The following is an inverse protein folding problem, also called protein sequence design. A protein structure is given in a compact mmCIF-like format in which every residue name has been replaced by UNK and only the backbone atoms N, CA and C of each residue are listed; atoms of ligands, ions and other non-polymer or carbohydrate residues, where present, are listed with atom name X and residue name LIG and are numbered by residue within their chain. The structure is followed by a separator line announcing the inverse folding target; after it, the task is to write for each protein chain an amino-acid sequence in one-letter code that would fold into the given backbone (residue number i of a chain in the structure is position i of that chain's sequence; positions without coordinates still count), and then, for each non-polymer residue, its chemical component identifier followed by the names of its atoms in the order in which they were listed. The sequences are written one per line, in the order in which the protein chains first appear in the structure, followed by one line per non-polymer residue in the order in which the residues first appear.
data_IF_482623725698
#
_entry.id   IF_482623725698
#
_cell.length_a   1.000
_cell.length_b   1.000
_cell.length_c   1.000
_cell.angle_alpha   90.00
_cell.angle_beta   90.00
_cell.angle_gamma   90.00
#
_symmetry.space_group_name_H-M   'P 1'
#
loop_
_entity.id
_entity.type
_entity.pdbx_description
1 polymer ?
#
# COMPACT_ATOMS: atom_id res chain seq x y z
N UNK A 1 -13.46 -50.88 41.63
CA UNK A 1 -11.96 -50.88 41.08
C UNK A 1 -11.96 -50.69 39.71
N UNK A 2 -11.47 -49.31 39.19
CA UNK A 2 -12.04 -48.34 37.89
C UNK A 2 -11.27 -49.41 36.53
N UNK A 3 -11.27 -50.32 35.90
CA UNK A 3 -10.09 -51.09 34.97
C UNK A 3 -10.44 -50.42 33.86
N UNK A 4 -11.72 -49.83 33.40
CA UNK A 4 -11.42 -49.18 32.42
C UNK A 4 -10.47 -47.52 32.31
N UNK A 5 -10.32 -47.11 33.42
CA UNK A 5 -9.56 -45.88 33.36
C UNK A 5 -7.82 -46.38 33.17
N UNK A 6 -7.61 -48.23 33.80
CA UNK A 6 -5.93 -48.35 33.77
C UNK A 6 -5.95 -48.79 32.48
N UNK A 7 -6.74 -49.62 31.65
CA UNK A 7 -6.88 -49.63 30.21
C UNK A 7 -6.23 -48.39 29.63
N UNK A 8 -7.32 -47.51 29.88
CA UNK A 8 -6.94 -45.90 28.97
C UNK A 8 -5.35 -45.49 29.33
N UNK A 9 -5.29 -45.61 30.18
CA UNK A 9 -3.68 -45.75 30.55
C UNK A 9 -2.51 -46.40 30.05
N UNK A 10 -2.71 -46.87 29.75
CA UNK A 10 -1.45 -48.55 29.38
C UNK A 10 -2.08 -48.31 27.55
N UNK A 11 -3.12 -48.08 26.90
CA UNK A 11 -2.78 -47.58 26.04
C UNK A 11 -2.17 -47.01 25.69
N UNK A 12 -2.39 -45.59 25.87
CA UNK A 12 -1.23 -44.58 26.08
C UNK A 12 -0.21 -44.79 26.10
N UNK A 13 0.48 -45.01 27.10
CA UNK A 13 1.59 -46.04 27.41
C UNK A 13 2.34 -46.35 25.94
N UNK A 14 1.50 -47.98 25.64
CA UNK A 14 1.71 -48.23 24.44
C UNK A 14 2.22 -47.65 23.02
N UNK A 15 0.65 -46.53 23.02
CA UNK A 15 0.73 -46.12 21.79
C UNK A 15 2.20 -45.25 21.78
N UNK A 16 2.40 -44.69 22.70
CA UNK A 16 3.39 -43.67 23.36
C UNK A 16 4.56 -44.11 23.12
N UNK A 17 5.07 -45.35 23.63
CA UNK A 17 6.19 -46.73 23.19
C UNK A 17 6.23 -46.78 21.15
N UNK A 18 5.03 -47.52 20.67
CA UNK A 18 5.12 -47.66 19.60
C UNK A 18 5.36 -46.27 18.38
N UNK A 19 5.20 -44.53 19.00
CA UNK A 19 5.45 -43.41 18.27
C UNK A 19 6.52 -43.34 18.15
N UNK A 20 7.38 -43.66 19.44
CA UNK A 20 9.17 -43.44 19.43
C UNK A 20 9.82 -44.38 18.75
N UNK A 21 9.36 -45.55 18.71
CA UNK A 21 9.89 -46.63 18.03
C UNK A 21 9.68 -46.59 16.72
N UNK A 22 8.72 -45.67 15.80
CA UNK A 22 8.23 -45.29 14.60
C UNK A 22 9.20 -43.86 14.04
N UNK A 23 9.30 -43.33 15.42
CA UNK A 23 10.38 -42.13 15.13
C UNK A 23 11.45 -42.71 14.86
N UNK A 24 12.24 -43.63 15.65
CA UNK A 24 13.49 -43.98 15.71
C UNK A 24 13.84 -45.06 14.50
N UNK A 25 12.44 -45.81 13.98
CA UNK A 25 12.53 -46.46 12.79
C UNK A 25 13.13 -46.03 11.51
N UNK A 26 11.84 -44.32 11.36
CA UNK A 26 12.45 -43.82 10.23
C UNK A 26 13.48 -42.72 10.48
N UNK A 27 13.97 -42.60 11.35
CA UNK A 27 15.49 -42.16 11.72
C UNK A 27 16.83 -42.76 10.53
N UNK A 28 16.58 -44.11 11.22
CA UNK A 28 17.74 -44.89 10.80
C UNK A 28 17.46 -45.78 9.80
N UNK A 29 15.90 -45.73 8.70
CA UNK A 29 15.90 -45.90 7.69
C UNK A 29 15.90 -44.76 6.71
N UNK A 30 16.13 -43.16 6.84
CA UNK A 30 16.55 -42.06 6.20
C UNK A 30 18.05 -42.15 5.36
N UNK A 31 17.50 -41.91 3.98
CA UNK A 31 18.35 -42.16 2.87
C UNK A 31 20.00 -41.10 3.64
N UNK A 32 21.01 -41.63 3.40
CA UNK A 32 22.16 -40.45 3.55
C UNK A 32 21.79 -39.52 2.40
N UNK A 33 22.82 -37.93 2.77
CA UNK A 33 22.25 -36.84 1.96
C UNK A 33 22.75 -37.14 1.07
N UNK A 34 23.99 -37.54 0.22
CA UNK A 34 24.49 -38.06 -0.93
C UNK A 34 23.73 -39.26 -1.68
N UNK A 35 22.52 -39.31 -1.35
CA UNK A 35 21.52 -40.66 -1.71
C UNK A 35 21.13 -39.95 -2.73
N UNK A 36 21.23 -40.27 -4.67
CA UNK A 36 20.96 -39.44 -5.51
C UNK A 36 19.14 -39.12 -5.55
N UNK A 37 18.58 -39.91 -4.66
CA UNK A 37 17.34 -39.25 -4.63
C UNK A 37 17.02 -38.12 -3.43
N UNK A 38 17.30 -38.44 -2.60
CA UNK A 38 17.43 -37.31 -1.98
C UNK A 38 17.90 -36.11 -2.48
N UNK A 39 19.35 -35.87 -3.43
CA UNK A 39 19.79 -34.59 -4.03
C UNK A 39 18.80 -34.77 -4.91
N UNK A 40 18.35 -35.51 -5.94
CA UNK A 40 17.20 -34.20 -6.95
C UNK A 40 15.74 -33.87 -6.32
N UNK A 41 15.59 -34.37 -5.23
CA UNK A 41 14.28 -33.69 -4.27
C UNK A 41 14.78 -32.50 -3.71
N UNK A 42 16.32 -32.09 -3.28
CA UNK A 42 16.84 -31.12 -2.78
C UNK A 42 17.04 -29.77 -4.06
N UNK A 43 17.19 -30.27 -5.42
CA UNK A 43 17.39 -29.78 -6.39
C UNK A 43 16.09 -29.73 -6.87
N UNK A 44 15.00 -30.07 -7.09
CA UNK A 44 13.88 -29.79 -7.29
C UNK A 44 13.35 -28.37 -6.23
N UNK A 45 13.46 -28.49 -4.88
CA UNK A 45 13.44 -27.91 -4.04
C UNK A 45 13.88 -26.17 -4.13
N UNK A 46 15.46 -26.79 -4.58
CA UNK A 46 16.13 -25.09 -4.61
C UNK A 46 15.59 -24.41 -5.96
N UNK A 47 15.11 -25.04 -7.84
CA UNK A 47 14.87 -24.63 -8.55
C UNK A 47 13.61 -23.37 -8.01
N UNK A 48 12.73 -24.60 -7.28
CA UNK A 48 11.03 -24.05 -7.05
C UNK A 48 11.60 -22.55 -6.09
N UNK A 49 12.64 -22.64 -4.95
CA UNK A 49 12.67 -21.42 -4.42
C UNK A 49 13.36 -20.55 -5.46
N UNK A 50 14.63 -20.44 -6.24
CA UNK A 50 15.22 -19.42 -7.10
C UNK A 50 13.59 -19.13 -8.09
N UNK A 51 12.99 -19.85 -8.44
CA UNK A 51 11.86 -19.37 -9.71
C UNK A 51 11.09 -18.62 -9.15
N UNK A 52 11.19 -18.62 -7.61
CA UNK A 52 10.19 -17.83 -6.29
C UNK A 52 10.81 -16.63 -6.01
N UNK A 53 12.24 -16.44 -6.20
CA UNK A 53 12.71 -15.36 -5.66
C UNK A 53 13.06 -14.15 -6.54
N UNK A 54 13.03 -15.05 -8.23
CA UNK A 54 12.98 -14.57 -9.37
C UNK A 54 11.77 -13.67 -9.29
N UNK A 55 10.92 -14.40 -9.25
CA UNK A 55 9.48 -14.08 -9.37
C UNK A 55 9.00 -12.68 -8.46
N UNK A 56 9.05 -12.81 -7.46
CA UNK A 56 9.65 -12.21 -6.52
C UNK A 56 10.12 -10.60 -6.37
N UNK A 57 11.68 -10.84 -6.94
CA UNK A 57 12.53 -9.62 -7.15
C UNK A 57 11.87 -8.88 -8.87
N UNK A 58 11.30 -9.25 -9.61
CA UNK A 58 10.39 -8.99 -11.12
C UNK A 58 9.51 -8.18 -10.23
N UNK A 59 8.25 -8.54 -9.21
CA UNK A 59 7.09 -7.88 -8.61
C UNK A 59 7.70 -6.45 -7.57
N UNK A 60 8.38 -7.04 -6.80
CA UNK A 60 8.89 -5.73 -5.86
C UNK A 60 9.65 -4.47 -6.51
N UNK A 61 10.37 -5.12 -7.98
CA UNK A 61 10.64 -3.65 -8.74
C UNK A 61 9.96 -3.17 -9.65
N UNK A 62 8.25 -3.69 -9.75
CA UNK A 62 7.31 -3.44 -10.57
C UNK A 62 6.75 -2.68 -9.70
N UNK A 63 6.31 -3.18 -8.42
CA UNK A 63 5.72 -1.92 -7.42
C UNK A 63 6.51 -0.87 -6.89
N UNK A 64 7.86 -0.62 -6.91
CA UNK A 64 8.71 0.19 -6.82
C UNK A 64 8.46 1.05 -7.65
N UNK A 65 8.48 0.52 -9.13
CA UNK A 65 8.43 1.63 -10.36
C UNK A 65 6.96 2.06 -10.15
N UNK A 66 5.75 1.32 -10.19
CA UNK A 66 4.64 1.79 -9.83
C UNK A 66 4.37 3.06 -8.73
N UNK A 67 5.16 3.25 -7.57
CA UNK A 67 4.76 3.90 -6.58
C UNK A 67 5.50 5.22 -7.10
N UNK A 68 7.11 5.20 -7.51
CA UNK A 68 7.86 6.73 -7.94
C UNK A 68 6.58 7.19 -8.86
N UNK A 69 5.88 6.27 -10.13
CA UNK A 69 4.86 7.16 -11.14
C UNK A 69 3.66 7.64 -10.26
N UNK A 70 3.20 7.19 -9.22
CA UNK A 70 2.02 7.51 -8.13
C UNK A 70 2.40 8.95 -7.70
N UNK A 71 3.87 8.77 -7.59
CA UNK A 71 4.14 10.04 -5.94
C UNK A 71 4.21 11.18 -7.29
N UNK A 72 4.94 10.68 -8.20
CA UNK A 72 5.36 12.28 -9.95
C UNK A 72 4.06 12.36 -9.64
N UNK A 73 2.62 11.61 -10.30
CA UNK A 73 1.62 12.02 -10.23
C UNK A 73 0.79 12.77 -9.63
N UNK A 74 0.91 12.49 -8.53
CA UNK A 74 -0.17 13.23 -7.08
C UNK A 74 0.78 14.42 -6.89
N UNK A 75 2.31 14.33 -7.23
CA UNK A 75 2.45 15.88 -6.68
C UNK A 75 2.23 16.74 -8.17
N UNK A 76 3.09 16.18 -9.32
CA UNK A 76 2.14 16.70 -10.51
C UNK A 76 0.57 17.75 -10.28
N UNK A 77 0.01 16.70 -9.82
CA UNK A 77 -1.74 17.42 -9.26
C UNK A 77 -1.90 17.89 -8.28
N UNK A 78 -1.18 18.03 -7.25
CA UNK A 78 -1.11 19.14 -6.23
C UNK A 78 -0.52 20.29 -6.50
N UNK A 79 0.68 20.21 -8.04
CA UNK A 79 0.96 21.62 -8.41
C UNK A 79 0.21 22.25 -9.04
N UNK A 80 -0.84 21.43 -9.98
CA UNK A 80 -1.68 21.73 -10.87
C UNK A 80 -2.42 23.02 -10.12
N UNK A 81 -3.01 21.87 -9.23
CA UNK A 81 -4.76 22.32 -7.93
C UNK A 81 -3.85 23.71 -7.36
N UNK A 82 -2.79 23.44 -6.83
CA UNK A 82 -2.42 24.64 -6.23
C UNK A 82 -2.15 26.28 -7.63
N UNK A 83 -1.94 26.25 -8.65
CA UNK A 83 -1.93 27.24 -9.04
C UNK A 83 -3.07 27.42 -9.72
N UNK A 84 -3.95 26.58 -10.32
CA UNK A 84 -5.50 26.79 -10.69
C UNK A 84 -5.92 27.60 -9.16
N UNK A 85 -5.61 27.17 -8.43
CA UNK A 85 -6.37 27.95 -6.84
C UNK A 85 -5.78 29.81 -7.24
N UNK A 86 -4.95 29.59 -7.34
CA UNK A 86 -3.92 31.02 -7.81
C UNK A 86 -4.51 31.69 -9.14
N UNK A 87 -4.62 30.91 -9.67
CA UNK A 87 -5.37 31.83 -11.06
C UNK A 87 -7.10 32.26 -10.04
N UNK A 88 -7.39 31.24 -10.15
CA UNK A 88 -9.10 31.75 -10.05
C UNK A 88 -9.25 32.40 -8.82
N UNK A 89 -7.80 32.80 -7.86
CA UNK A 89 -8.20 34.02 -6.96
C UNK A 89 -7.56 35.23 -7.25
N UNK A 90 -6.13 35.00 -8.29
CA UNK A 90 -6.14 36.31 -9.00
C UNK A 90 -7.45 36.80 -9.81
N UNK A 91 -7.68 36.24 -10.46
CA UNK A 91 -8.83 35.97 -11.49
C UNK A 91 -10.35 36.85 -10.46
N UNK A 92 -10.67 36.83 -9.21
CA UNK A 92 -11.65 37.18 -8.47
C UNK A 92 -10.80 38.29 -7.83
N UNK A 93 -9.79 38.71 -7.73
CA UNK A 93 -8.93 39.96 -7.45
C UNK A 93 -9.21 41.16 -8.37
N UNK A 94 -9.19 41.13 -9.39
CA UNK A 94 -9.14 41.63 -10.73
C UNK A 94 -10.32 41.84 -11.42
N UNK A 95 -11.41 41.07 -10.41
CA UNK A 95 -12.89 41.20 -11.06
C UNK A 95 -13.43 42.51 -9.66
N UNK A 96 -13.26 42.08 -8.68
CA UNK A 96 -13.45 42.76 -7.22
C UNK A 96 -13.11 44.29 -7.68
N UNK A 97 -11.99 44.30 -7.97
CA UNK A 97 -10.98 45.63 -8.56
C UNK A 97 -11.99 46.47 -9.30
N UNK A 98 -12.06 45.51 -10.40
CA UNK A 98 -13.21 46.28 -11.50
C UNK A 98 -14.25 46.68 -11.26
N UNK A 99 -15.01 45.65 -10.49
CA UNK A 99 -16.41 46.67 -9.81
C UNK A 99 -16.34 47.92 -8.57
N UNK A 100 -15.32 47.39 -7.59
CA UNK A 100 -14.86 48.44 -7.06
C UNK A 100 -14.92 50.22 -7.65
N UNK A 101 -13.74 50.02 -9.09
CA UNK A 101 -13.77 51.33 -9.89
C UNK A 101 -14.98 51.66 -10.68
N UNK A 102 -15.99 50.54 -10.88
CA UNK A 102 -16.92 51.08 -11.36
C UNK A 102 -18.12 51.59 -10.49
N UNK A 103 -17.94 51.26 -8.96
CA UNK A 103 -18.64 51.41 -8.12
C UNK A 103 -18.21 53.18 -7.75
N UNK A 104 -17.20 53.45 -8.14
CA UNK A 104 -16.51 54.82 -7.38
C UNK A 104 -16.93 55.72 -8.77
N UNK A 105 -16.73 55.37 -9.85
CA UNK A 105 -17.31 56.19 -10.66
C UNK A 105 -18.75 56.81 -11.07
N UNK A 106 -19.66 55.65 -10.83
CA UNK A 106 -21.06 55.78 -10.25
C UNK A 106 -21.28 56.80 -9.24
N UNK A 107 -20.51 56.46 -8.15
CA UNK A 107 -20.89 57.41 -7.18
C UNK A 107 -20.14 58.97 -7.31
N UNK A 108 -18.77 59.05 -7.98
CA UNK A 108 -18.48 60.25 -8.47
C UNK A 108 -19.23 60.82 -9.21
N UNK A 109 -19.96 60.36 -10.53
CA UNK A 109 -20.95 61.00 -11.33
C UNK A 109 -22.23 61.48 -10.39
N UNK A 110 -22.57 60.84 -9.30
CA UNK A 110 -23.92 61.08 -8.43
C UNK A 110 -23.00 62.36 -7.87
N UNK A 111 -22.20 62.83 -7.27
CA UNK A 111 -21.53 63.64 -6.58
C UNK A 111 -21.81 64.78 -7.74
N UNK A 112 -21.27 64.55 -8.78
CA UNK A 112 -21.27 65.58 -9.89
C UNK A 112 -22.29 66.18 -10.01
N UNK A 113 -23.36 65.53 -10.35
CA UNK A 113 -24.47 66.24 -10.88
C UNK A 113 -25.32 66.49 -9.15
N UNK A 114 -24.99 66.06 -8.30
CA UNK A 114 -25.93 66.99 -7.18
C UNK A 114 -25.20 68.09 -6.94
N UNK A 115 -23.63 68.35 -7.03
CA UNK A 115 -23.34 69.51 -7.29
C UNK A 115 -23.67 70.57 -7.87
N UNK A 116 -23.66 70.26 -9.00
CA UNK A 116 -24.68 70.87 -10.62
C UNK A 116 -25.67 71.43 -9.84
N UNK A 117 -26.70 70.75 -9.41
CA UNK A 117 -28.08 71.01 -8.95
C UNK A 117 -28.18 72.18 -7.80
N UNK A 118 -26.87 72.17 -6.87
CA UNK A 118 -26.84 73.04 -5.99
C UNK A 118 -25.77 74.32 -6.10
N UNK A 119 -25.58 74.37 -7.58
CA UNK A 119 -24.99 75.95 -7.96
C UNK A 119 -26.08 76.44 -8.75
N UNK A 120 -27.04 75.79 -8.71
CA UNK A 120 -27.76 76.26 -9.51
C UNK A 120 -29.44 77.00 -9.22
#
# INVERSE_FOLDING_TARGET
MNQSKDNQFSDRLETAAKAREAMLARYRSRPAADDPAVVARQAERQAVIEAREERNKEREAARLAAEVQRIAEAKAQREFEAAEVLRIAAEKAERQAALAAEQKEARDARFAARKLRARK
#
